data_IF_221089701622
#
_entry.id   IF_221089701622
#
_cell.length_a   1.000
_cell.length_b   1.000
_cell.length_c   1.000
_cell.angle_alpha   90.00
_cell.angle_beta   90.00
_cell.angle_gamma   90.00
#
_symmetry.space_group_name_H-M   'P 1'
#
loop_
_entity.id
_entity.type
_entity.pdbx_description
1 polymer ?
#
# COMPACT_ATOMS: atom_id res chain seq x y z
N UNK A 1 -12.13 54.87 -24.95
CA UNK A 1 -12.40 53.12 -24.24
C UNK A 1 -11.53 52.88 -23.96
N UNK A 2 -10.97 52.62 -21.85
CA UNK A 2 -9.79 52.15 -21.40
C UNK A 2 -10.35 51.05 -20.89
N UNK A 3 -8.77 50.43 -21.64
CA UNK A 3 -8.84 48.82 -21.95
C UNK A 3 -8.14 48.80 -20.22
N UNK A 4 -9.57 48.15 -19.87
CA UNK A 4 -9.20 47.52 -18.66
C UNK A 4 -7.90 46.64 -18.79
N UNK A 5 -6.61 46.66 -17.96
CA UNK A 5 -5.73 45.47 -17.61
C UNK A 5 -6.36 44.42 -17.52
N UNK A 6 -5.71 43.70 -17.82
CA UNK A 6 -5.97 42.08 -17.47
C UNK A 6 -5.99 41.88 -15.85
N UNK A 7 -7.35 41.30 -14.90
CA UNK A 7 -6.80 41.19 -14.08
C UNK A 7 -5.88 40.15 -13.40
N UNK A 8 -4.32 41.11 -13.09
CA UNK A 8 -3.26 39.90 -12.62
C UNK A 8 -3.38 38.71 -11.61
N UNK A 9 -3.91 37.44 -11.86
CA UNK A 9 -4.55 36.36 -10.97
C UNK A 9 -3.54 35.84 -10.34
N UNK A 10 -3.52 35.46 -9.08
CA UNK A 10 -2.69 35.34 -7.75
C UNK A 10 -2.23 33.80 -7.93
N UNK A 11 -0.92 33.47 -7.90
CA UNK A 11 -0.32 32.04 -7.99
C UNK A 11 0.07 31.60 -6.60
N UNK A 12 -0.29 30.39 -6.33
CA UNK A 12 0.65 29.74 -5.29
C UNK A 12 1.23 28.29 -5.70
N UNK A 13 2.39 28.12 -4.73
CA UNK A 13 2.64 27.08 -5.28
C UNK A 13 2.25 25.91 -4.09
N UNK A 14 1.67 24.93 -4.68
CA UNK A 14 1.35 23.76 -3.47
C UNK A 14 2.68 22.30 -3.54
N UNK A 15 2.60 22.38 -2.53
CA UNK A 15 3.39 20.66 -2.16
C UNK A 15 2.94 19.91 -1.67
N UNK A 16 3.26 18.81 -2.31
CA UNK A 16 2.80 17.46 -1.72
C UNK A 16 4.17 16.63 -0.83
N UNK A 17 4.03 15.49 -0.87
CA UNK A 17 4.84 14.33 -0.39
C UNK A 17 6.22 14.35 -0.94
N UNK A 18 6.34 14.03 -2.39
CA UNK A 18 7.50 14.23 -3.31
C UNK A 18 7.13 14.78 -4.75
N UNK A 19 6.09 15.88 -4.83
CA UNK A 19 5.66 16.67 -5.82
C UNK A 19 4.91 17.95 -5.61
N UNK A 20 5.42 19.01 -6.49
CA UNK A 20 4.47 20.40 -5.94
C UNK A 20 4.13 21.04 -7.28
N UNK A 21 3.40 21.63 -7.48
CA UNK A 21 2.56 22.63 -8.48
C UNK A 21 2.18 23.63 -8.21
N UNK A 22 2.53 24.42 -9.81
CA UNK A 22 1.75 26.12 -9.59
C UNK A 22 0.50 26.16 -9.90
N UNK A 23 -0.50 26.67 -9.42
CA UNK A 23 -1.46 26.98 -9.11
C UNK A 23 -2.29 28.49 -9.26
N UNK A 24 -2.83 28.47 -10.19
CA UNK A 24 -3.78 29.70 -10.60
C UNK A 24 -5.08 29.98 -9.84
N UNK A 25 -5.36 30.98 -8.73
CA UNK A 25 -6.22 30.89 -8.14
C UNK A 25 -7.64 31.59 -8.72
N UNK A 26 -8.35 30.83 -8.88
CA UNK A 26 -9.59 31.38 -10.23
C UNK A 26 -10.50 32.49 -9.31
N UNK A 27 -10.19 33.59 -10.18
CA UNK A 27 -11.55 34.88 -9.05
C UNK A 27 -12.53 34.63 -9.76
N UNK A 28 -13.48 35.18 -9.04
CA UNK A 28 -14.79 34.94 -9.28
C UNK A 28 -15.52 36.21 -9.26
N UNK A 29 -15.85 36.95 -10.67
CA UNK A 29 -16.31 38.16 -10.86
C UNK A 29 -17.59 38.57 -9.81
N UNK A 30 -18.15 37.64 -9.17
CA UNK A 30 -19.47 38.09 -7.62
C UNK A 30 -19.03 37.11 -6.64
N UNK A 31 -18.00 37.15 -5.77
CA UNK A 31 -17.66 36.60 -5.01
C UNK A 31 -18.71 36.38 -3.72
N UNK A 32 -19.81 37.29 -3.65
CA UNK A 32 -20.84 37.59 -2.91
C UNK A 32 -22.10 36.67 -2.85
N UNK A 33 -21.99 36.13 -4.40
CA UNK A 33 -23.34 35.37 -5.12
C UNK A 33 -22.82 33.92 -5.35
N UNK A 34 -21.49 33.65 -5.60
CA UNK A 34 -21.22 32.83 -5.46
C UNK A 34 -20.56 31.74 -4.77
N UNK A 35 -21.31 31.91 -3.37
CA UNK A 35 -20.65 31.22 -1.85
C UNK A 35 -20.53 30.20 -1.92
N UNK A 36 -20.54 29.06 -2.84
CA UNK A 36 -20.57 28.17 -2.56
C UNK A 36 -18.92 27.36 -3.04
N UNK A 37 -18.33 29.04 -3.46
CA UNK A 37 -16.97 28.80 -4.17
C UNK A 37 -15.82 29.43 -3.04
N UNK A 38 -16.48 30.39 -2.59
CA UNK A 38 -15.33 31.02 -1.83
C UNK A 38 -14.65 30.05 -1.04
N UNK A 39 -13.03 30.94 -0.40
CA UNK A 39 -11.99 29.89 0.33
C UNK A 39 -12.61 29.86 1.72
N UNK A 40 -13.17 28.41 1.40
CA UNK A 40 -13.80 28.31 3.22
C UNK A 40 -12.72 27.67 3.72
N UNK A 41 -12.58 28.39 4.64
CA UNK A 41 -11.84 27.92 6.23
C UNK A 41 -12.37 27.43 6.79
N UNK A 42 -11.85 26.15 7.18
CA UNK A 42 -12.13 24.93 7.99
C UNK A 42 -11.88 24.96 9.06
N UNK A 43 -10.86 25.83 9.41
CA UNK A 43 -9.86 26.14 10.79
C UNK A 43 -10.41 27.44 11.02
N UNK A 44 -10.84 27.79 12.13
CA UNK A 44 -10.40 29.33 12.67
C UNK A 44 -10.03 29.24 14.01
N UNK A 45 -8.41 28.30 14.19
CA UNK A 45 -8.12 28.78 15.48
C UNK A 45 -7.77 30.15 16.14
N UNK A 46 -8.25 31.09 16.87
CA UNK A 46 -7.55 31.96 17.38
C UNK A 46 -6.08 31.78 18.61
N UNK A 47 -5.10 31.72 17.74
CA UNK A 47 -3.80 31.65 18.17
C UNK A 47 -3.35 33.37 18.70
N UNK A 48 -3.79 33.61 19.99
CA UNK A 48 -3.51 35.04 20.76
C UNK A 48 -4.16 35.71 21.69
N UNK A 49 -4.16 35.85 23.01
CA UNK A 49 -4.84 37.15 22.99
C UNK A 49 -4.46 38.06 23.22
N UNK A 50 -5.96 38.63 23.18
CA UNK A 50 -6.05 40.55 23.44
C UNK A 50 -5.41 41.14 22.64
N UNK A 51 -5.78 41.20 21.13
CA UNK A 51 -5.47 42.54 20.46
C UNK A 51 -5.13 42.27 18.90
N UNK A 52 -5.49 42.25 18.01
CA UNK A 52 -5.18 41.93 16.52
C UNK A 52 -4.80 40.85 15.79
N UNK A 53 -5.91 40.51 15.04
CA UNK A 53 -5.02 39.20 14.38
C UNK A 53 -6.26 38.22 14.27
N UNK A 54 -7.78 38.63 14.43
CA UNK A 54 -8.52 37.80 14.56
C UNK A 54 -8.69 36.58 13.01
N UNK A 55 -8.22 35.54 13.31
CA UNK A 55 -8.38 34.54 12.22
C UNK A 55 -7.71 34.42 10.86
N UNK A 56 -6.54 34.15 11.75
CA UNK A 56 -5.65 33.12 10.20
C UNK A 56 -5.66 31.91 9.65
N UNK A 57 -5.85 31.57 8.50
CA UNK A 57 -6.51 30.19 8.75
C UNK A 57 -5.29 28.97 8.58
N UNK A 58 -5.25 28.26 9.07
CA UNK A 58 -4.73 26.64 8.71
C UNK A 58 -5.15 26.36 7.96
N UNK A 59 -6.12 25.76 7.67
CA UNK A 59 -6.56 24.94 6.41
C UNK A 59 -7.46 25.95 5.58
N UNK A 60 -7.56 25.87 4.28
CA UNK A 60 -8.47 26.28 3.07
C UNK A 60 -8.79 25.43 2.24
N UNK A 61 -10.14 25.40 1.11
CA UNK A 61 -10.31 24.95 -0.02
C UNK A 61 -9.62 25.89 -1.21
N UNK A 62 -9.26 25.30 -1.73
CA UNK A 62 -8.69 26.24 -3.11
C UNK A 62 -9.77 25.72 -4.51
N UNK A 63 -9.74 27.02 -5.08
CA UNK A 63 -10.31 26.89 -6.70
C UNK A 63 -9.10 27.18 -7.50
N UNK A 64 -8.72 26.49 -8.31
CA UNK A 64 -7.77 26.87 -9.09
C UNK A 64 -7.56 26.00 -10.29
N UNK A 65 -6.63 26.90 -11.48
CA UNK A 65 -6.30 26.20 -12.57
C UNK A 65 -4.77 25.94 -12.50
N UNK A 66 -4.17 24.88 -12.74
CA UNK A 66 -3.20 23.94 -11.96
C UNK A 66 -2.37 24.05 -13.76
N UNK A 67 -1.27 24.94 -13.68
CA UNK A 67 -0.51 25.22 -14.92
C UNK A 67 1.15 24.59 -14.45
N UNK A 68 1.57 24.22 -13.59
CA UNK A 68 2.66 23.25 -13.46
C UNK A 68 2.36 22.41 -12.55
N UNK A 69 2.96 20.86 -12.68
CA UNK A 69 3.46 19.74 -11.83
C UNK A 69 4.89 19.65 -12.15
N UNK A 70 5.44 19.04 -11.12
CA UNK A 70 6.33 18.32 -10.67
C UNK A 70 6.87 17.66 -10.14
N UNK A 71 6.99 16.42 -10.67
CA UNK A 71 7.13 15.32 -9.51
C UNK A 71 8.81 14.81 -9.44
N UNK A 72 9.44 14.67 -8.34
CA UNK A 72 10.42 14.95 -7.76
C UNK A 72 10.98 13.74 -7.07
N UNK A 73 10.78 12.70 -7.41
CA UNK A 73 11.23 10.76 -6.59
C UNK A 73 12.26 11.07 -5.68
N UNK A 74 13.59 11.68 -6.44
CA UNK A 74 14.72 11.34 -6.06
C UNK A 74 15.50 12.82 -6.75
N UNK A 75 16.66 13.31 -6.05
CA UNK A 75 17.83 14.60 -6.63
C UNK A 75 18.09 13.69 -7.78
N UNK A 76 17.60 15.09 -9.02
CA UNK A 76 18.27 14.89 -10.35
C UNK A 76 17.00 13.83 -11.52
N UNK A 77 16.01 13.39 -10.60
CA UNK A 77 14.97 12.71 -11.28
C UNK A 77 13.75 13.75 -11.05
N UNK A 78 13.52 14.33 -12.82
CA UNK A 78 12.24 14.89 -12.36
C UNK A 78 11.42 14.66 -13.74
N UNK A 79 10.30 14.84 -13.68
CA UNK A 79 8.50 14.39 -14.44
C UNK A 79 8.17 15.80 -14.10
N UNK A 80 7.69 16.52 -15.53
CA UNK A 80 7.24 17.66 -15.45
C UNK A 80 6.03 17.64 -16.41
N UNK A 81 5.05 18.24 -16.02
CA UNK A 81 3.88 18.74 -16.79
C UNK A 81 3.31 20.05 -17.08
N UNK A 82 3.14 20.68 -17.90
CA UNK A 82 2.73 21.87 -18.22
C UNK A 82 1.68 22.29 -19.26
N UNK A 83 0.66 22.97 -18.34
CA UNK A 83 -0.68 23.68 -19.38
C UNK A 83 -0.04 24.46 -20.49
N UNK A 84 -0.36 24.50 -21.49
CA UNK A 84 0.02 25.70 -22.29
C UNK A 84 -1.31 26.59 -22.55
N UNK A 85 -2.62 26.04 -22.41
CA UNK A 85 -3.92 26.76 -22.34
C UNK A 85 -3.72 27.48 -21.68
N UNK A 86 -4.52 28.74 -21.91
CA UNK A 86 -5.39 29.65 -20.73
C UNK A 86 -6.34 28.82 -19.44
N UNK A 87 -6.22 29.56 -19.04
CA UNK A 87 -7.26 28.86 -17.80
C UNK A 87 -8.64 29.29 -18.43
N UNK A 88 -9.62 28.53 -18.19
CA UNK A 88 -11.10 28.42 -18.22
C UNK A 88 -11.47 29.52 -17.96
N UNK A 89 -12.24 30.28 -18.66
CA UNK A 89 -13.44 31.78 -18.16
C UNK A 89 -14.04 31.09 -18.00
N UNK A 90 -14.44 30.25 -16.47
CA UNK A 90 -15.57 30.03 -15.99
C UNK A 90 -15.98 30.63 -14.88
N UNK A 91 -17.11 31.42 -15.25
CA UNK A 91 -17.68 32.34 -14.24
C UNK A 91 -19.15 31.70 -13.88
N UNK A 92 -19.45 31.06 -14.14
CA UNK A 92 -21.26 30.40 -13.79
C UNK A 92 -20.58 28.89 -12.89
N UNK A 93 -21.66 28.78 -12.02
CA UNK A 93 -21.56 27.48 -11.44
C UNK A 93 -21.72 25.98 -12.30
N UNK A 94 -22.54 26.35 -13.30
CA UNK A 94 -22.66 25.25 -14.05
C UNK A 94 -21.22 25.05 -14.95
N UNK A 95 -20.66 26.13 -15.50
CA UNK A 95 -19.61 26.37 -16.34
C UNK A 95 -18.03 25.47 -15.13
N UNK A 96 -18.31 26.19 -14.36
CA UNK A 96 -16.96 25.45 -12.87
C UNK A 96 -17.23 24.00 -12.42
N UNK A 97 -18.46 23.81 -12.71
CA UNK A 97 -19.24 22.14 -12.34
C UNK A 97 -18.13 21.35 -13.60
N UNK A 98 -18.49 21.79 -14.49
CA UNK A 98 -18.51 21.11 -15.95
C UNK A 98 -16.51 20.78 -15.92
N UNK A 99 -15.90 22.16 -15.91
CA UNK A 99 -14.49 22.42 -15.73
C UNK A 99 -13.92 21.72 -14.66
N UNK A 100 -14.17 21.19 -13.37
CA UNK A 100 -13.96 20.89 -12.50
C UNK A 100 -14.36 18.78 -12.69
N UNK A 101 -15.29 18.63 -13.36
CA UNK A 101 -15.42 17.15 -13.93
C UNK A 101 -14.85 16.98 -15.17
N UNK A 102 -14.57 17.62 -16.18
CA UNK A 102 -13.76 17.72 -16.92
C UNK A 102 -11.62 17.27 -16.08
N UNK A 103 -11.58 18.19 -15.18
CA UNK A 103 -10.28 18.43 -14.37
C UNK A 103 -9.54 19.38 -14.99
N UNK A 104 -10.30 20.11 -15.88
CA UNK A 104 -9.24 21.14 -16.05
C UNK A 104 -9.31 22.38 -14.69
N UNK A 105 -10.01 22.38 -14.28
CA UNK A 105 -10.09 22.81 -12.59
C UNK A 105 -9.96 22.11 -11.91
N UNK A 106 -8.88 22.39 -10.86
CA UNK A 106 -8.78 21.22 -9.20
C UNK A 106 -9.65 22.20 -7.96
N UNK A 107 -10.37 21.65 -7.58
CA UNK A 107 -10.52 21.90 -6.14
C UNK A 107 -10.04 21.19 -4.79
N UNK A 108 -9.35 21.59 -3.70
CA UNK A 108 -8.16 21.06 -3.59
C UNK A 108 -8.23 22.02 -2.12
N UNK A 109 -8.05 20.90 -1.28
CA UNK A 109 -8.35 21.14 0.48
C UNK A 109 -6.63 21.67 1.17
N UNK A 110 -6.29 22.60 1.33
CA UNK A 110 -4.43 23.02 1.34
C UNK A 110 -4.60 23.53 2.97
N UNK A 111 -3.04 23.03 3.32
CA UNK A 111 -3.17 24.19 4.48
C UNK A 111 -2.27 24.83 4.47
N UNK A 112 -2.23 26.09 5.18
CA UNK A 112 -1.51 27.17 5.25
C UNK A 112 -0.67 27.43 6.31
N UNK A 113 0.08 28.05 5.90
CA UNK A 113 1.24 28.56 6.88
C UNK A 113 0.63 29.96 7.53
N UNK A 114 -0.10 29.92 8.52
CA UNK A 114 -1.09 31.38 9.12
C UNK A 114 0.27 32.43 9.31
N UNK A 115 1.07 32.45 9.77
CA UNK A 115 2.23 33.25 9.90
C UNK A 115 2.90 34.15 8.39
N UNK A 116 2.84 33.32 7.58
CA UNK A 116 3.43 33.32 6.35
C UNK A 116 2.21 33.82 5.40
N UNK A 117 0.62 33.55 5.94
CA UNK A 117 -0.42 34.79 4.96
C UNK A 117 -0.02 36.27 5.04
N UNK A 118 -0.52 36.36 3.91
CA UNK A 118 -0.37 37.72 3.67
C UNK A 118 -1.90 38.41 4.06
N UNK A 119 -2.00 39.80 4.93
CA UNK A 119 -3.12 40.26 5.35
C UNK A 119 -3.77 41.00 4.10
N UNK A 120 -5.04 41.22 4.95
CA UNK A 120 -6.24 41.71 3.65
C UNK A 120 -5.80 42.70 3.32
N UNK A 121 -4.85 43.36 3.62
CA UNK A 121 -4.62 44.76 2.88
C UNK A 121 -3.24 44.85 2.22
N UNK A 122 -2.70 43.69 2.58
CA UNK A 122 -1.24 43.55 1.70
C UNK A 122 -1.97 42.93 0.20
N UNK A 123 -3.21 42.22 0.19
CA UNK A 123 -3.97 41.51 -0.94
C UNK A 123 -4.90 42.16 -1.75
N UNK A 124 -5.04 43.32 -1.62
CA UNK A 124 -6.17 44.65 -2.06
C UNK A 124 -5.05 45.73 -2.98
N UNK A 125 -3.06 45.47 -3.34
CA UNK A 125 -2.53 46.58 -3.57
C UNK A 125 -2.01 46.51 -4.76
N UNK A 126 -2.60 45.45 -5.52
CA UNK A 126 -1.97 44.82 -6.69
C UNK A 126 -2.01 45.85 -8.06
N UNK A 127 -0.06 46.31 -7.82
CA UNK A 127 0.75 46.59 -8.59
C UNK A 127 1.67 45.23 -8.88
N UNK A 128 1.83 44.06 -8.35
CA UNK A 128 2.43 43.37 -8.51
C UNK A 128 1.74 41.63 -8.32
N UNK A 129 1.62 40.80 -8.74
CA UNK A 129 1.60 39.24 -8.60
C UNK A 129 2.63 38.79 -7.52
N UNK A 130 1.92 39.20 -6.25
CA UNK A 130 2.62 38.33 -5.12
C UNK A 130 2.43 36.61 -5.03
N UNK A 131 2.87 36.15 -5.09
CA UNK A 131 2.95 34.31 -5.25
C UNK A 131 3.11 34.15 -3.82
N UNK A 132 1.57 33.72 -3.46
CA UNK A 132 1.26 33.57 -2.18
C UNK A 132 1.51 32.14 -1.80
N UNK A 133 2.61 32.36 -0.25
CA UNK A 133 2.93 31.32 0.31
C UNK A 133 2.72 29.93 -0.21
N UNK A 134 4.22 28.92 -0.15
CA UNK A 134 3.68 27.72 -0.64
C UNK A 134 2.86 27.13 0.49
N UNK A 135 2.03 26.31 0.09
CA UNK A 135 1.06 25.53 0.98
C UNK A 135 1.10 24.33 0.46
N UNK A 136 0.50 23.44 1.84
CA UNK A 136 0.61 21.70 1.40
C UNK A 136 -0.70 21.54 0.90
N UNK A 137 -0.52 20.40 0.47
CA UNK A 137 -2.13 19.96 -0.33
C UNK A 137 -2.72 18.86 1.05
N UNK A 138 -4.07 18.78 1.24
CA UNK A 138 -4.02 17.73 2.32
C UNK A 138 -5.17 17.04 1.48
N UNK A 139 -5.86 17.08 0.67
CA UNK A 139 -6.84 16.17 -0.30
C UNK A 139 -7.15 17.45 -1.35
N UNK A 140 -7.96 16.72 -2.90
CA UNK A 140 -7.93 16.59 -3.82
C UNK A 140 -7.26 15.66 -5.14
N UNK A 141 -7.42 15.92 -6.15
CA UNK A 141 -6.70 15.52 -7.57
C UNK A 141 -6.52 16.50 -8.43
N UNK A 142 -5.23 16.32 -9.29
CA UNK A 142 -4.88 17.33 -9.98
C UNK A 142 -4.74 16.23 -11.41
N UNK A 143 -5.43 16.17 -12.23
CA UNK A 143 -5.71 14.91 -13.52
C UNK A 143 -3.98 15.96 -14.14
N UNK A 144 -3.36 14.85 -14.55
CA UNK A 144 -2.13 15.22 -15.34
C UNK A 144 -2.23 14.51 -16.38
N UNK A 145 -1.76 15.36 -17.65
CA UNK A 145 -2.09 14.10 -19.15
C UNK A 145 -3.30 14.29 -19.96
N UNK A 146 -4.27 15.00 -18.99
CA UNK A 146 -5.68 15.63 -19.86
C UNK A 146 -5.54 17.08 -20.18
N UNK A 147 -5.44 17.95 -19.41
CA UNK A 147 -4.87 19.73 -19.82
C UNK A 147 -3.42 20.17 -19.49
N UNK A 148 -2.57 19.24 -19.10
CA UNK A 148 -1.19 19.33 -18.68
C UNK A 148 -0.57 18.54 -19.60
N UNK A 149 0.42 19.50 -20.80
CA UNK A 149 1.38 18.48 -21.53
C UNK A 149 2.26 17.67 -20.87
N UNK A 150 2.97 16.85 -20.61
CA UNK A 150 4.34 15.89 -20.54
C UNK A 150 5.31 17.03 -21.02
N UNK A 151 6.70 17.26 -20.24
CA UNK A 151 7.27 18.09 -20.95
C UNK A 151 8.53 16.80 -20.78
N UNK A 152 9.46 16.71 -22.02
CA UNK A 152 10.85 15.61 -22.18
C UNK A 152 10.23 14.24 -21.65
N UNK A 153 9.01 13.91 -22.38
CA UNK A 153 8.34 12.81 -22.42
C UNK A 153 8.28 12.10 -20.94
N UNK A 154 7.73 12.63 -19.76
CA UNK A 154 7.87 12.55 -18.50
C UNK A 154 6.98 11.89 -18.55
N UNK A 155 5.78 11.40 -18.70
CA UNK A 155 4.47 10.32 -18.99
C UNK A 155 5.22 8.56 -18.84
N UNK A 156 5.48 8.34 -20.40
CA UNK A 156 6.72 7.65 -20.54
C UNK A 156 7.52 7.00 -20.15
N UNK A 157 8.83 8.28 -19.16
CA UNK A 157 9.73 7.78 -18.57
C UNK A 157 9.28 7.36 -16.66
N UNK A 158 8.35 7.98 -16.53
CA UNK A 158 7.58 7.84 -14.91
C UNK A 158 7.23 6.29 -15.19
N UNK A 159 6.57 5.78 -16.35
CA UNK A 159 5.97 4.74 -16.86
C UNK A 159 7.20 3.31 -16.54
N UNK A 160 8.11 3.78 -17.62
CA UNK A 160 9.67 2.95 -17.85
C UNK A 160 9.97 2.85 -16.13
N UNK A 161 10.12 3.85 -15.56
CA UNK A 161 10.91 3.94 -14.03
C UNK A 161 10.29 2.75 -13.57
N UNK A 162 8.59 3.03 -13.70
CA UNK A 162 7.72 2.39 -12.72
C UNK A 162 7.54 1.22 -13.28
N UNK A 163 8.32 0.31 -14.44
CA UNK A 163 7.55 -0.77 -15.06
C UNK A 163 6.13 -1.15 -15.22
N UNK A 164 5.44 -0.10 -15.93
CA UNK A 164 3.88 -0.27 -15.95
C UNK A 164 3.88 0.41 -17.29
N UNK A 165 3.18 -0.76 -17.76
CA UNK A 165 2.73 -0.48 -19.72
C UNK A 165 1.42 0.75 -19.12
N UNK A 166 1.27 1.84 -20.26
CA UNK A 166 0.34 2.80 -20.71
C UNK A 166 -0.54 2.18 -21.20
N UNK A 167 -1.84 2.43 -20.57
CA UNK A 167 -3.28 2.56 -21.55
C UNK A 167 -3.47 3.51 -22.20
N UNK A 168 -3.33 3.85 -23.43
CA UNK A 168 -3.72 4.79 -24.26
C UNK A 168 -5.80 4.78 -24.62
N UNK A 169 -6.31 3.78 -24.67
CA UNK A 169 -7.66 3.58 -24.76
C UNK A 169 -8.53 3.83 -24.04
N UNK A 170 -8.15 3.50 -22.63
CA UNK A 170 -9.48 3.52 -21.33
C UNK A 170 -10.24 4.93 -21.10
N UNK A 171 -11.06 4.72 -21.51
CA UNK A 171 -12.60 5.41 -20.89
C UNK A 171 -12.20 5.57 -19.45
N UNK A 172 -11.02 6.14 -18.87
CA UNK A 172 -11.39 6.19 -17.05
C UNK A 172 -12.45 7.41 -16.99
N UNK A 173 -12.24 8.45 -17.79
CA UNK A 173 -13.70 9.04 -17.19
C UNK A 173 -15.08 8.99 -17.84
N UNK A 174 -15.14 7.57 -17.86
CA UNK A 174 -16.60 7.16 -17.85
C UNK A 174 -16.93 6.04 -16.73
N UNK A 175 -15.85 6.00 -16.20
CA UNK A 175 -15.91 5.15 -14.88
C UNK A 175 -16.42 6.35 -13.71
N UNK A 176 -17.44 5.24 -12.92
CA UNK A 176 -18.35 5.46 -12.08
C UNK A 176 -18.13 5.63 -10.59
N UNK A 177 -18.56 6.39 -9.62
CA UNK A 177 -18.38 6.40 -7.78
C UNK A 177 -16.80 6.20 -7.92
N UNK A 178 -16.13 5.43 -7.12
CA UNK A 178 -15.07 5.15 -6.28
C UNK A 178 -14.08 4.87 -7.72
N UNK A 179 -14.46 4.32 -8.63
CA UNK A 179 -13.69 3.97 -9.30
C UNK A 179 -13.69 5.11 -10.84
N UNK A 180 -14.18 6.38 -10.66
CA UNK A 180 -13.95 7.44 -11.69
C UNK A 180 -12.33 7.52 -11.13
N UNK A 181 -11.47 8.00 -12.16
CA UNK A 181 -10.11 8.85 -12.69
C UNK A 181 -10.21 9.49 -13.99
N UNK A 182 -9.62 10.70 -13.85
CA UNK A 182 -9.82 11.77 -14.49
C UNK A 182 -9.14 12.13 -15.49
N UNK A 183 -7.77 10.66 -15.18
CA UNK A 183 -6.56 10.61 -15.71
C UNK A 183 -5.93 9.43 -15.44
N UNK A 184 -5.30 8.54 -16.29
CA UNK A 184 -4.33 7.86 -16.08
C UNK A 184 -3.36 8.32 -14.95
N UNK A 185 -2.80 9.16 -14.81
CA UNK A 185 -1.78 10.12 -13.80
C UNK A 185 -2.49 11.06 -13.04
N UNK A 186 -2.52 10.94 -12.03
CA UNK A 186 -3.33 12.17 -10.90
C UNK A 186 -2.03 12.33 -10.11
N UNK A 187 -1.96 13.41 -9.43
CA UNK A 187 -1.06 13.68 -8.47
C UNK A 187 -2.23 14.08 -7.34
N UNK A 188 -2.13 13.92 -5.69
CA UNK A 188 -2.85 13.86 -4.77
C UNK A 188 -1.88 14.03 -3.23
N UNK A 189 -2.80 14.44 -2.35
CA UNK A 189 -1.79 14.52 -1.37
C UNK A 189 -0.91 12.94 -0.24
N UNK A 190 -1.49 12.06 -0.69
CA UNK A 190 -0.38 10.81 -0.55
C UNK A 190 0.44 10.62 -1.54
N UNK A 191 0.34 10.96 -2.84
CA UNK A 191 1.87 10.87 -3.83
C UNK A 191 0.84 10.84 -4.39
N UNK A 192 0.53 9.63 -5.90
CA UNK A 192 0.49 9.59 -7.51
C UNK A 192 -0.44 8.22 -7.38
N UNK A 193 -1.92 8.66 -8.30
CA UNK A 193 -2.62 7.74 -8.43
C UNK A 193 -2.13 7.12 -10.12
N UNK A 194 -1.66 6.13 -10.61
CA UNK A 194 -1.85 5.62 -12.38
C UNK A 194 -2.27 4.29 -12.03
N UNK A 195 -2.77 4.62 -13.46
CA UNK A 195 -3.64 3.64 -14.31
C UNK A 195 -2.54 3.05 -15.62
N UNK A 196 -2.33 1.41 -15.20
CA UNK A 196 -1.67 1.09 -16.62
C UNK A 196 -1.42 -0.40 -16.35
N UNK A 197 -0.95 -1.52 -16.82
CA UNK A 197 -0.65 -2.62 -16.70
C UNK A 197 0.49 -3.08 -15.88
N UNK A 198 0.69 -4.02 -14.82
CA UNK A 198 1.63 -4.59 -14.31
C UNK A 198 1.55 -6.00 -14.57
N UNK A 199 3.30 -6.16 -14.94
CA UNK A 199 3.30 -7.66 -13.82
C UNK A 199 2.89 -8.32 -12.71
N UNK A 200 2.96 -9.81 -12.79
CA UNK A 200 2.45 -10.41 -11.49
C UNK A 200 3.72 -11.56 -12.21
N UNK A 201 4.63 -11.59 -11.10
CA UNK A 201 5.70 -12.87 -11.17
C UNK A 201 5.46 -14.15 -11.71
N UNK A 202 4.30 -14.78 -11.51
CA UNK A 202 3.65 -16.54 -11.79
C UNK A 202 2.37 -15.92 -13.17
N UNK A 203 2.24 -14.33 -13.68
CA UNK A 203 0.77 -14.71 -14.89
C UNK A 203 2.03 -14.48 -16.27
N UNK A 204 1.39 -14.75 -17.34
CA UNK A 204 2.02 -14.72 -18.55
C UNK A 204 2.05 -13.33 -19.12
N UNK A 205 0.31 -12.55 -18.86
CA UNK A 205 0.13 -11.53 -18.90
C UNK A 205 -0.20 -10.13 -18.17
N UNK A 206 0.38 -8.91 -18.13
CA UNK A 206 0.43 -7.84 -17.28
C UNK A 206 -1.42 -7.35 -17.28
N UNK A 207 -1.40 -7.43 -15.95
CA UNK A 207 -3.02 -6.94 -15.30
C UNK A 207 -2.93 -5.68 -15.66
N UNK A 208 -4.24 -4.58 -15.93
CA UNK A 208 -4.67 -3.97 -15.58
C UNK A 208 -4.43 -3.17 -14.14
N UNK A 209 -4.36 -2.16 -13.56
CA UNK A 209 -4.19 -2.08 -12.45
C UNK A 209 -4.27 -0.11 -12.21
N UNK A 210 -5.03 0.06 -11.18
CA UNK A 210 -5.05 1.46 -10.49
C UNK A 210 -3.98 0.73 -9.13
N UNK A 211 -2.84 2.03 -9.09
CA UNK A 211 -1.44 1.89 -8.65
C UNK A 211 -1.68 3.27 -7.69
N UNK A 212 -1.31 2.93 -6.23
CA UNK A 212 -0.92 4.62 -5.33
C UNK A 212 0.15 4.05 -5.48
N UNK A 213 1.33 5.35 -5.54
CA UNK A 213 2.82 5.23 -5.54
C UNK A 213 2.84 6.30 -4.03
N UNK A 214 3.25 5.88 -3.25
CA UNK A 214 3.69 6.92 -1.71
C UNK A 214 4.78 6.67 -1.31
N UNK A 215 5.52 7.83 -0.82
CA UNK A 215 6.64 7.59 -0.02
C UNK A 215 6.00 7.01 1.37
N UNK A 216 7.23 5.86 1.66
CA UNK A 216 6.83 5.72 2.86
C UNK A 216 8.11 6.42 3.83
N UNK A 217 7.54 6.78 5.63
CA UNK A 217 8.44 7.48 6.32
C UNK A 217 8.79 6.44 7.56
N UNK A 218 10.11 6.88 7.87
CA UNK A 218 11.16 5.75 8.71
C UNK A 218 10.24 6.04 10.10
N UNK A 219 10.40 5.03 11.19
CA UNK A 219 9.27 4.51 12.74
C UNK A 219 9.64 6.44 13.03
N UNK A 220 8.35 6.85 13.27
CA UNK A 220 8.29 8.30 13.70
C UNK A 220 9.28 8.73 14.77
N UNK A 221 10.51 9.52 13.99
CA UNK A 221 11.48 10.27 15.54
C UNK A 221 9.76 11.06 16.30
N UNK A 222 10.60 11.24 17.51
CA UNK A 222 9.64 11.92 18.12
C UNK A 222 9.56 13.01 18.10
N UNK A 223 10.37 13.81 17.02
CA UNK A 223 10.22 15.00 16.38
C UNK A 223 9.76 14.67 14.82
N UNK A 224 8.92 15.31 14.45
CA UNK A 224 8.66 15.48 12.98
C UNK A 224 9.96 16.18 11.96
N UNK A 225 10.08 17.23 12.82
CA UNK A 225 11.42 17.68 11.55
C UNK A 225 12.16 16.68 11.77
N UNK A 226 12.49 15.73 12.28
CA UNK A 226 13.73 14.35 11.89
C UNK A 226 13.25 13.16 11.01
N UNK A 227 11.97 12.90 10.86
CA UNK A 227 11.21 12.02 9.67
C UNK A 227 11.77 12.35 8.50
N UNK A 228 12.61 11.02 8.08
CA UNK A 228 13.62 10.77 7.01
C UNK A 228 12.87 10.71 5.59
N UNK A 229 12.74 11.02 4.34
CA UNK A 229 11.81 10.05 3.39
C UNK A 229 12.60 8.62 3.42
N UNK A 230 11.77 7.36 3.64
CA UNK A 230 11.34 6.58 3.04
C UNK A 230 11.59 6.05 1.59
N UNK A 231 11.72 4.79 1.44
CA UNK A 231 11.54 4.56 0.13
C UNK A 231 10.02 4.16 -0.55
N UNK A 232 9.63 4.36 -1.66
CA UNK A 232 8.52 4.04 -2.17
C UNK A 232 7.73 2.85 -1.60
N UNK A 233 6.24 3.21 -2.14
CA UNK A 233 5.79 1.36 -1.95
C UNK A 233 4.51 2.13 -3.38
N UNK A 234 4.65 1.11 -3.73
CA UNK A 234 3.73 0.72 -5.06
C UNK A 234 2.32 0.00 -4.78
N UNK A 235 1.26 0.12 -4.91
CA UNK A 235 0.00 -0.49 -3.93
C UNK A 235 -1.00 -0.30 -5.02
N UNK A 236 -1.91 -1.59 -5.09
CA UNK A 236 -3.53 -1.66 -5.68
C UNK A 236 -4.06 -1.03 -5.20
N UNK A 237 -4.84 0.25 -5.53
CA UNK A 237 -5.61 0.78 -4.95
C UNK A 237 -7.05 -0.34 -5.90
N UNK A 238 -7.47 -1.26 -4.33
CA UNK A 238 -8.72 -2.27 -5.28
C UNK A 238 -9.85 -1.77 -5.28
N UNK A 239 -10.12 -0.46 -4.53
CA UNK A 239 -11.79 0.20 -4.32
C UNK A 239 -11.70 0.80 -5.77
N UNK A 240 -11.00 1.25 -7.17
CA UNK A 240 -10.60 2.04 -7.89
C UNK A 240 -11.02 0.57 -8.86
N UNK A 241 -10.68 -0.56 -9.15
CA UNK A 241 -11.07 -1.73 -9.81
C UNK A 241 -12.31 -1.69 -10.32
N UNK A 242 -12.58 -1.93 -11.52
CA UNK A 242 -13.69 -2.44 -12.63
C UNK A 242 -14.05 -3.53 -11.85
N UNK A 243 -15.27 -4.05 -12.32
CA UNK A 243 -15.22 -5.48 -11.72
C UNK A 243 -14.96 -6.74 -12.27
N UNK A 244 -14.12 -6.38 -13.65
CA UNK A 244 -13.78 -7.14 -14.50
C UNK A 244 -12.28 -7.24 -14.48
N UNK A 245 -11.65 -5.81 -13.81
CA UNK A 245 -10.08 -6.31 -13.49
C UNK A 245 -10.11 -6.65 -12.32
N UNK A 246 -11.12 -6.25 -11.06
CA UNK A 246 -11.08 -7.12 -9.92
C UNK A 246 -11.18 -8.78 -10.26
N UNK A 247 -11.71 -8.98 -11.30
CA UNK A 247 -12.40 -10.50 -11.28
C UNK A 247 -10.76 -11.18 -11.75
N UNK A 248 -9.96 -10.08 -12.69
CA UNK A 248 -8.76 -10.64 -13.72
C UNK A 248 -7.82 -10.72 -12.15
N UNK A 249 -7.74 -10.11 -11.34
CA UNK A 249 -6.58 -10.24 -10.12
C UNK A 249 -7.14 -10.87 -9.02
N UNK A 250 -8.45 -11.84 -8.98
CA UNK A 250 -9.02 -12.56 -7.97
C UNK A 250 -8.38 -13.82 -8.68
N UNK A 251 -9.15 -13.77 -10.16
CA UNK A 251 -8.38 -15.00 -10.97
C UNK A 251 -6.70 -15.52 -10.83
N UNK A 252 -5.77 -14.29 -11.36
CA UNK A 252 -4.72 -14.58 -11.39
C UNK A 252 -4.43 -14.91 -9.44
N UNK A 253 -4.60 -14.38 -8.54
CA UNK A 253 -3.80 -15.09 -7.17
C UNK A 253 -4.70 -16.56 -7.03
N UNK A 254 -6.06 -16.95 -7.51
CA UNK A 254 -6.27 -18.14 -7.45
C UNK A 254 -5.23 -19.17 -8.47
N UNK A 255 -4.78 -18.34 -9.32
CA UNK A 255 -3.74 -19.42 -9.89
C UNK A 255 -2.53 -19.85 -9.40
N UNK A 256 -2.12 -18.95 -8.61
CA UNK A 256 -0.80 -18.79 -7.75
C UNK A 256 -1.08 -19.61 -6.71
N UNK A 257 -2.53 -19.60 -5.98
CA UNK A 257 -3.22 -20.70 -5.11
C UNK A 257 -2.84 -22.12 -5.95
N UNK A 258 -3.37 -22.49 -7.13
CA UNK A 258 -3.39 -23.86 -7.53
C UNK A 258 -2.16 -24.19 -7.91
N UNK A 259 -1.45 -23.38 -7.49
CA UNK A 259 0.03 -23.79 -8.51
C UNK A 259 1.06 -24.60 -6.69
N UNK A 260 0.45 -22.88 -5.83
CA UNK A 260 1.25 -23.36 -4.34
C UNK A 260 0.78 -24.80 -3.64
N UNK A 261 -0.39 -24.59 -3.72
CA UNK A 261 -1.35 -25.58 -2.88
C UNK A 261 -2.71 -26.23 -3.80
N UNK A 262 -2.73 -27.26 -4.78
CA UNK A 262 -3.66 -27.74 -5.39
C UNK A 262 -4.78 -28.22 -4.53
N UNK A 263 -4.42 -28.64 -3.32
CA UNK A 263 -5.53 -29.01 -2.64
C UNK A 263 -6.36 -28.18 -1.63
N UNK A 264 -5.89 -27.10 -1.80
CA UNK A 264 -6.68 -25.89 -0.85
C UNK A 264 -8.08 -26.11 -1.30
N UNK A 265 -9.02 -26.05 -0.18
CA UNK A 265 -10.35 -26.54 -0.22
C UNK A 265 -11.24 -25.23 -1.48
N UNK A 266 -10.17 -23.99 -0.97
CA UNK A 266 -10.87 -22.98 -1.34
C UNK A 266 -10.34 -22.96 -2.81
N UNK A 267 -9.77 -23.73 -3.43
CA UNK A 267 -9.49 -23.71 -5.35
C UNK A 267 -10.43 -24.42 -5.91
N UNK A 268 -11.74 -24.77 -5.34
CA UNK A 268 -12.55 -26.05 -5.92
C UNK A 268 -12.39 -27.06 -6.95
N UNK A 269 -10.90 -27.67 -6.59
CA UNK A 269 -10.31 -28.62 -7.60
C UNK A 269 -10.47 -29.73 -6.41
N UNK A 270 -11.22 -30.89 -6.79
CA UNK A 270 -11.08 -32.48 -5.99
C UNK A 270 -9.84 -33.42 -6.86
N UNK A 271 -9.53 -32.82 -7.40
CA UNK A 271 -8.45 -33.76 -8.44
C UNK A 271 -6.70 -33.32 -7.43
N UNK A 272 -6.48 -34.75 -7.25
CA UNK A 272 -5.40 -35.45 -6.67
C UNK A 272 -4.40 -35.33 -7.76
N UNK A 273 -3.29 -33.79 -7.43
CA UNK A 273 -2.06 -33.70 -8.35
C UNK A 273 -1.19 -34.40 -7.39
N UNK A 274 -0.75 -35.86 -7.72
CA UNK A 274 0.62 -35.88 -7.16
C UNK A 274 1.62 -34.93 -6.75
N UNK A 275 1.74 -33.71 -6.13
CA UNK A 275 2.93 -33.30 -5.98
C UNK A 275 4.66 -34.07 -5.25
N UNK A 276 5.39 -34.62 -5.64
CA UNK A 276 6.64 -34.51 -4.95
C UNK A 276 7.06 -33.42 -3.91
N UNK A 277 5.91 -32.97 -3.22
CA UNK A 277 5.75 -31.84 -2.02
C UNK A 277 6.40 -32.87 -0.90
N UNK A 278 7.53 -32.18 -0.23
CA UNK A 278 7.13 -32.48 1.53
C UNK A 278 6.15 -32.38 2.40
N UNK A 279 6.03 -33.65 2.77
CA UNK A 279 4.41 -33.65 3.32
C UNK A 279 5.04 -33.23 4.86
N UNK A 280 5.71 -32.47 4.98
CA UNK A 280 6.16 -32.11 6.33
C UNK A 280 5.75 -30.67 6.87
N UNK A 281 5.22 -29.70 4.99
CA UNK A 281 5.65 -28.72 5.03
C UNK A 281 4.84 -28.10 4.04
N UNK A 282 3.78 -27.31 3.79
CA UNK A 282 3.03 -26.41 3.11
C UNK A 282 3.07 -24.86 3.52
N UNK A 283 3.20 -24.49 2.19
CA UNK A 283 2.80 -22.96 1.89
C UNK A 283 1.59 -22.60 1.35
N UNK A 284 0.72 -22.24 2.21
CA UNK A 284 -0.83 -21.71 1.90
C UNK A 284 -1.27 -20.62 1.99
N UNK A 285 -2.23 -20.15 0.50
CA UNK A 285 -2.44 -18.77 -0.15
C UNK A 285 -3.78 -18.77 1.53
N UNK A 286 -3.75 -17.76 2.42
CA UNK A 286 -4.95 -18.30 3.32
C UNK A 286 -6.30 -17.94 2.72
N UNK A 287 -6.58 -17.31 1.52
CA UNK A 287 -7.76 -16.63 0.75
C UNK A 287 -7.43 -16.11 -0.49
N UNK A 288 -8.01 -17.26 -1.34
CA UNK A 288 -7.14 -17.54 -2.86
C UNK A 288 -8.81 -16.60 -3.06
N UNK A 289 -9.89 -16.23 -2.99
CA UNK A 289 -10.68 -15.51 -3.35
C UNK A 289 -11.21 -13.82 -3.11
N UNK A 290 -10.50 -13.38 -2.56
CA UNK A 290 -9.99 -12.40 -2.11
C UNK A 290 -8.90 -11.64 -3.08
N UNK A 291 -8.58 -10.85 -3.15
CA UNK A 291 -7.31 -9.66 -3.66
C UNK A 291 -6.45 -9.51 -2.14
N UNK A 292 -5.07 -9.84 -2.18
CA UNK A 292 -4.53 -10.13 -0.78
C UNK A 292 -3.74 -8.53 -1.11
N UNK A 293 -3.37 -7.72 0.14
CA UNK A 293 -2.87 -6.64 0.33
C UNK A 293 -1.32 -7.18 -0.06
N UNK A 294 -1.04 -6.27 -1.48
CA UNK A 294 0.15 -6.43 -1.96
C UNK A 294 1.01 -4.97 -2.28
N UNK A 295 1.85 -5.38 -2.53
CA UNK A 295 2.72 -3.96 -2.92
C UNK A 295 4.13 -4.03 -3.58
N UNK A 296 4.88 -3.28 -4.50
CA UNK A 296 5.84 -3.18 -5.01
C UNK A 296 6.47 -2.26 -4.27
N UNK A 297 7.70 -2.88 -3.43
CA UNK A 297 9.31 -1.97 -2.50
C UNK A 297 9.86 -1.16 -3.84
N UNK A 298 10.14 0.35 -4.13
CA UNK A 298 10.47 0.47 -4.53
C UNK A 298 11.63 1.29 -4.50
N UNK A 299 12.74 0.57 -4.06
CA UNK A 299 13.88 1.34 -3.10
C UNK A 299 15.03 2.40 -4.11
N UNK A 300 15.28 1.86 -5.19
CA UNK A 300 15.52 2.55 -6.15
C UNK A 300 14.68 2.69 -7.74
N UNK A 301 14.73 3.62 -8.08
CA UNK A 301 14.26 3.77 -9.42
C UNK A 301 14.81 3.21 -10.44
N UNK A 302 14.64 2.21 -10.46
CA UNK A 302 15.37 0.82 -11.45
C UNK A 302 15.04 -0.62 -11.81
N UNK A 303 14.69 -0.85 -12.59
CA UNK A 303 14.07 -2.28 -13.23
C UNK A 303 14.14 -3.32 -12.22
N UNK A 304 13.21 -3.84 -11.53
CA UNK A 304 13.58 -5.20 -11.01
C UNK A 304 12.70 -4.85 -9.70
N UNK A 305 11.66 -5.32 -9.76
CA UNK A 305 10.88 -5.11 -8.29
C UNK A 305 10.62 -6.83 -7.56
N UNK A 306 10.64 -6.60 -6.37
CA UNK A 306 10.02 -7.59 -5.30
C UNK A 306 8.77 -7.17 -4.98
N UNK A 307 7.75 -7.94 -5.36
CA UNK A 307 6.59 -7.82 -5.22
C UNK A 307 6.07 -8.13 -3.11
N UNK A 308 5.60 -7.62 -2.42
CA UNK A 308 5.23 -7.94 -1.12
C UNK A 308 3.98 -8.00 -0.93
N UNK A 309 3.79 -9.52 0.24
CA UNK A 309 2.39 -9.04 0.74
C UNK A 309 2.56 -9.35 1.90
N UNK A 310 1.47 -8.40 2.74
CA UNK A 310 1.01 -8.07 4.13
C UNK A 310 1.00 -9.66 5.02
N UNK A 311 1.20 -9.73 6.01
CA UNK A 311 1.66 -10.80 7.07
C UNK A 311 0.02 -12.08 6.84
N UNK A 312 -0.98 -11.95 6.35
CA UNK A 312 -2.17 -12.81 6.17
C UNK A 312 -2.53 -13.38 5.17
N UNK A 313 -1.99 -13.17 4.18
CA UNK A 313 -1.42 -12.76 2.38
C UNK A 313 -1.21 -15.02 2.59
N UNK A 314 -0.02 -15.27 2.97
CA UNK A 314 0.52 -16.34 3.20
C UNK A 314 0.29 -17.43 4.93
N UNK A 315 0.81 -18.66 4.58
CA UNK A 315 0.78 -19.22 5.82
C UNK A 315 1.47 -20.31 5.78
N UNK A 316 2.41 -20.67 6.19
CA UNK A 316 3.67 -21.86 6.36
C UNK A 316 2.91 -22.60 7.48
N UNK A 317 2.63 -23.87 7.03
CA UNK A 317 1.86 -24.58 8.18
C UNK A 317 2.71 -26.18 7.94
N UNK A 318 3.69 -26.28 9.32
CA UNK A 318 4.23 -27.13 9.52
C UNK A 318 3.45 -28.74 10.25
N UNK A 319 3.24 -29.49 9.61
CA UNK A 319 2.37 -30.94 9.84
C UNK A 319 3.07 -32.20 9.76
N UNK A 320 2.98 -33.10 10.51
CA UNK A 320 3.19 -34.59 10.50
C UNK A 320 2.47 -35.17 9.27
N UNK A 321 1.68 -34.53 8.60
CA UNK A 321 0.72 -35.15 7.67
C UNK A 321 0.32 -33.98 6.45
N UNK A 322 -0.24 -34.14 4.92
CA UNK A 322 -0.73 -33.42 4.38
C UNK A 322 -1.98 -32.71 5.10
N UNK A 323 -2.41 -31.26 5.30
CA UNK A 323 -2.71 -30.43 5.84
C UNK A 323 -4.54 -30.89 5.26
N UNK A 324 -4.49 -31.40 3.81
CA UNK A 324 -5.35 -31.60 3.11
C UNK A 324 -6.08 -32.90 2.97
N UNK A 325 -5.53 -33.71 3.69
CA UNK A 325 -5.73 -35.41 3.98
C UNK A 325 -6.74 -35.74 4.52
N UNK A 326 -7.97 -36.11 4.17
CA UNK A 326 -8.99 -36.66 4.54
C UNK A 326 -9.59 -37.74 5.22
N UNK A 327 -8.53 -38.61 4.97
CA UNK A 327 -8.63 -40.08 5.08
C UNK A 327 -7.65 -40.17 6.47
N UNK A 328 -6.29 -39.47 6.62
CA UNK A 328 -5.41 -39.26 7.91
C UNK A 328 -4.85 -37.84 7.71
N UNK A 329 -5.85 -37.24 8.60
CA UNK A 329 -6.00 -36.03 9.02
C UNK A 329 -4.10 -35.86 9.95
N UNK A 330 -3.75 -34.50 10.18
CA UNK A 330 -2.63 -33.69 10.64
C UNK A 330 -3.13 -34.18 12.19
N UNK A 331 -2.52 -35.04 13.35
CA UNK A 331 -2.32 -34.77 14.55
C UNK A 331 -1.49 -34.05 15.05
N UNK A 332 -0.36 -33.32 14.41
CA UNK A 332 0.31 -32.16 15.03
C UNK A 332 0.40 -30.83 13.94
N UNK A 333 -0.13 -30.00 13.73
CA UNK A 333 0.52 -28.60 13.34
C UNK A 333 0.73 -27.40 13.58
N UNK A 334 1.36 -26.84 13.34
CA UNK A 334 1.79 -25.40 13.62
C UNK A 334 2.01 -24.83 11.88
N UNK A 335 1.76 -23.04 12.70
CA UNK A 335 0.98 -22.68 11.28
C UNK A 335 1.48 -20.90 11.66
N UNK A 336 2.75 -20.65 10.55
CA UNK A 336 3.58 -19.60 11.10
C UNK A 336 3.39 -18.64 9.48
N UNK A 337 3.16 -17.45 9.95
CA UNK A 337 2.69 -16.20 9.09
C UNK A 337 3.84 -15.06 8.82
N UNK A 338 3.49 -14.58 8.11
CA UNK A 338 4.49 -13.45 8.05
C UNK A 338 4.69 -12.82 6.88
N UNK A 339 5.22 -11.77 6.76
CA UNK A 339 5.48 -11.12 5.51
C UNK A 339 6.24 -11.71 4.07
N UNK A 340 5.45 -11.98 3.05
CA UNK A 340 6.58 -12.74 2.05
C UNK A 340 6.72 -11.28 0.99
N UNK A 341 7.74 -11.82 0.49
CA UNK A 341 8.65 -11.33 -0.54
C UNK A 341 8.93 -12.41 -1.64
N UNK A 342 8.13 -12.08 -3.01
CA UNK A 342 8.18 -12.45 -3.95
C UNK A 342 8.93 -11.99 -5.23
N UNK A 343 10.22 -13.09 -5.66
CA UNK A 343 10.71 -12.52 -6.26
C UNK A 343 10.96 -13.55 -8.07
N UNK A 344 10.96 -13.09 -9.20
CA UNK A 344 10.98 -14.20 -10.51
C UNK A 344 12.61 -14.27 -10.93
N UNK A 345 13.45 -15.23 -10.62
CA UNK A 345 14.26 -15.48 -11.46
C UNK A 345 14.38 -15.53 -12.70
N UNK A 346 15.45 -15.17 -13.43
CA UNK A 346 15.19 -14.89 -15.22
C UNK A 346 15.54 -16.26 -15.45
N UNK A 347 15.31 -17.23 -15.22
CA UNK A 347 14.79 -18.59 -14.98
C UNK A 347 13.27 -19.32 -15.23
N UNK A 348 12.34 -18.59 -14.51
CA UNK A 348 11.50 -19.12 -14.84
C UNK A 348 10.78 -19.26 -13.57
N UNK A 349 11.78 -19.12 -12.83
CA UNK A 349 11.63 -20.02 -10.91
C UNK A 349 11.00 -18.52 -10.49
N UNK A 350 9.89 -18.86 -9.61
CA UNK A 350 9.75 -18.08 -8.44
C UNK A 350 9.84 -18.42 -6.85
N UNK A 351 10.75 -17.36 -6.47
CA UNK A 351 11.23 -17.35 -4.73
C UNK A 351 10.61 -16.65 -4.29
N UNK A 352 9.70 -17.71 -2.96
CA UNK A 352 8.81 -16.83 -2.18
C UNK A 352 10.22 -16.96 -0.74
N UNK A 353 10.35 -15.31 -0.13
CA UNK A 353 11.00 -15.05 1.04
C UNK A 353 9.69 -14.66 2.11
N UNK A 354 9.66 -15.66 3.25
CA UNK A 354 8.52 -15.69 4.11
C UNK A 354 9.31 -14.68 5.24
N UNK A 355 9.42 -13.42 5.55
CA UNK A 355 9.82 -13.12 7.34
C UNK A 355 9.10 -13.50 8.48
N UNK A 356 9.43 -13.82 9.63
CA UNK A 356 7.91 -14.16 10.49
C UNK A 356 8.84 -14.04 11.77
N UNK A 357 8.23 -13.75 12.66
CA UNK A 357 8.15 -13.86 14.21
C UNK A 357 8.76 -12.17 14.59
N UNK A 358 9.31 -12.08 16.14
CA UNK A 358 10.03 -11.03 17.02
C UNK A 358 11.53 -10.70 16.22
N UNK A 359 11.74 -9.79 15.75
CA UNK A 359 12.90 -9.30 15.52
C UNK A 359 14.14 -8.93 17.32
N UNK A 360 14.35 -9.86 17.00
CA UNK A 360 15.60 -9.63 18.49
C UNK A 360 16.72 -10.10 17.72
N UNK A 361 16.99 -8.48 17.97
CA UNK A 361 18.80 -8.31 17.56
C UNK A 361 19.61 -8.88 16.64
N UNK A 362 19.62 -8.17 15.25
CA UNK A 362 20.25 -8.41 14.06
C UNK A 362 20.04 -10.14 13.67
N UNK A 363 19.07 -10.86 13.95
CA UNK A 363 18.78 -12.06 13.76
C UNK A 363 17.75 -11.67 12.87
N UNK A 364 17.08 -12.06 11.36
CA UNK A 364 16.22 -12.37 10.80
C UNK A 364 15.89 -13.74 11.03
N UNK A 365 14.67 -14.17 11.22
CA UNK A 365 13.92 -15.55 11.00
C UNK A 365 13.65 -15.49 9.44
N UNK A 366 14.48 -15.76 8.42
CA UNK A 366 14.11 -16.03 6.93
C UNK A 366 13.94 -17.58 6.58
N UNK A 367 12.41 -17.74 6.12
CA UNK A 367 12.24 -19.03 5.28
C UNK A 367 11.93 -18.76 3.77
N UNK A 368 12.84 -19.43 2.96
CA UNK A 368 13.10 -19.22 1.45
C UNK A 368 12.02 -20.59 0.96
N UNK A 369 11.22 -20.82 0.27
CA UNK A 369 10.38 -21.30 -0.22
C UNK A 369 10.35 -21.00 -2.17
N UNK A 370 11.25 -22.12 -2.72
CA UNK A 370 11.49 -21.89 -4.22
C UNK A 370 10.77 -22.93 -5.32
N UNK A 371 10.26 -22.48 -5.80
CA UNK A 371 9.06 -23.72 -6.71
C UNK A 371 10.09 -22.79 -8.10
N UNK A 372 9.63 -24.16 -9.31
CA UNK A 372 10.18 -23.92 -10.85
C UNK A 372 9.03 -24.33 -11.68
N UNK A 373 8.97 -22.74 -12.89
CA UNK A 373 7.81 -22.72 -13.70
C UNK A 373 6.87 -23.50 -13.64
N UNK A 374 5.67 -23.28 -13.76
CA UNK A 374 4.73 -23.87 -14.90
C UNK A 374 4.70 -24.29 -16.49
N UNK A 375 5.43 -23.78 -16.70
CA UNK A 375 5.84 -23.90 -18.35
C UNK A 375 6.97 -24.96 -18.76
N UNK A 376 7.53 -25.41 -17.83
CA UNK A 376 8.31 -26.52 -18.00
C UNK A 376 8.41 -28.15 -17.70
N UNK A 377 8.01 -28.95 -19.36
CA UNK A 377 7.80 -30.84 -18.54
C UNK A 377 8.28 -31.36 -17.37
N UNK A 378 9.37 -30.48 -16.36
CA UNK A 378 9.82 -30.74 -15.18
C UNK A 378 8.85 -30.87 -14.38
N UNK A 379 8.09 -31.89 -13.42
CA UNK A 379 7.57 -31.65 -12.11
C UNK A 379 8.51 -30.25 -11.28
N UNK A 380 7.58 -29.80 -10.70
CA UNK A 380 8.14 -28.16 -9.80
C UNK A 380 8.75 -28.88 -8.59
N UNK A 381 10.35 -28.60 -8.79
CA UNK A 381 10.75 -28.84 -7.19
C UNK A 381 10.51 -27.88 -6.60
N UNK A 382 10.19 -28.25 -5.39
CA UNK A 382 9.69 -27.58 -4.09
C UNK A 382 10.74 -27.18 -3.53
N UNK A 383 11.28 -26.41 -2.86
CA UNK A 383 12.57 -26.56 -1.98
C UNK A 383 12.31 -25.52 -0.74
N UNK A 384 12.40 -26.04 0.44
CA UNK A 384 12.04 -24.98 1.50
C UNK A 384 13.54 -25.32 2.16
N UNK A 385 13.73 -23.86 2.84
CA UNK A 385 15.26 -23.61 3.48
C UNK A 385 14.61 -22.49 4.62
N UNK A 386 14.97 -23.18 5.89
CA UNK A 386 14.48 -22.72 7.63
C UNK A 386 16.17 -22.34 7.82
N UNK A 387 16.14 -20.89 8.11
CA UNK A 387 17.57 -20.47 8.94
C UNK A 387 17.33 -19.78 9.91
N UNK A 388 17.66 -20.05 11.38
CA UNK A 388 17.94 -19.33 12.34
C UNK A 388 16.60 -19.41 13.31
N UNK A 389 16.07 -21.16 13.51
CA UNK A 389 15.35 -21.73 13.98
C UNK A 389 15.68 -21.40 15.36
N UNK A 390 14.66 -20.86 16.15
CA UNK A 390 14.80 -20.85 17.96
C UNK A 390 13.76 -22.08 17.47
N UNK A 391 14.09 -23.45 18.53
CA UNK A 391 13.02 -24.85 18.51
C UNK A 391 12.95 -24.59 20.28
N UNK A 392 11.89 -24.46 20.33
CA UNK A 392 11.25 -24.84 22.06
C UNK A 392 11.21 -26.03 22.31
N UNK A 393 11.07 -26.49 23.46
CA UNK A 393 11.00 -27.75 24.07
C UNK A 393 9.31 -27.89 24.44
N UNK A 394 8.35 -28.88 23.85
CA UNK A 394 7.09 -28.85 24.25
C UNK A 394 6.82 -29.72 25.38
N UNK A 395 6.77 -29.27 26.51
CA UNK A 395 6.85 -29.85 27.67
C UNK A 395 5.69 -30.96 28.46
N UNK A 396 4.66 -31.01 26.76
CA UNK A 396 3.96 -32.22 26.24
C UNK A 396 4.23 -33.16 26.18
N UNK A 397 4.12 -32.89 24.56
CA UNK A 397 4.64 -33.73 23.45
C UNK A 397 6.10 -34.67 23.34
N UNK A 398 7.33 -34.04 23.97
CA UNK A 398 8.12 -35.09 23.93
C UNK A 398 8.33 -35.98 25.35
N UNK A 399 7.87 -35.54 26.42
CA UNK A 399 8.16 -36.46 27.75
C UNK A 399 6.96 -38.01 26.74
N UNK A 400 5.99 -37.55 26.47
CA UNK A 400 5.25 -38.25 25.93
C UNK A 400 5.57 -39.36 24.47
N UNK A 401 6.08 -38.90 23.15
CA UNK A 401 7.19 -39.37 22.55
C UNK A 401 8.40 -40.32 22.65
N UNK A 402 8.98 -40.06 24.26
CA UNK A 402 10.02 -40.26 24.96
C UNK A 402 9.51 -41.67 26.17
N UNK A 403 8.00 -41.64 26.12
CA UNK A 403 7.76 -42.61 27.16
C UNK A 403 6.81 -43.70 25.85
N UNK A 404 6.56 -43.31 24.95
CA UNK A 404 6.03 -44.35 23.86
C UNK A 404 7.46 -44.55 23.22
N UNK A 405 8.48 -44.50 23.00
CA UNK A 405 9.73 -45.13 22.67
C UNK A 405 10.31 -46.05 23.57
N UNK A 406 10.26 -45.72 24.90
CA UNK A 406 10.64 -46.39 25.68
C UNK A 406 9.47 -47.95 25.94
N UNK A 407 8.41 -47.69 26.10
CA UNK A 407 7.60 -48.66 26.26
C UNK A 407 6.76 -48.53 27.55
N UNK A 408 7.40 -47.25 28.04
CA UNK A 408 6.81 -46.66 29.40
C UNK A 408 5.24 -46.37 29.32
N UNK A 409 4.39 -47.25 30.10
CA UNK A 409 2.90 -46.69 30.64
C UNK A 409 2.70 -45.17 30.37
N UNK A 410 1.65 -44.63 30.70
CA UNK A 410 0.72 -43.43 31.12
C UNK A 410 0.63 -43.22 32.09
N UNK A 411 1.56 -41.94 32.77
CA UNK A 411 1.18 -42.29 34.57
C UNK A 411 -0.16 -42.36 34.93
N UNK A 412 -0.25 -43.37 35.67
CA UNK A 412 -1.90 -43.23 35.83
C UNK A 412 -1.87 -42.80 37.76
N UNK A 413 -2.93 -41.86 37.78
CA UNK A 413 -3.20 -41.24 39.04
C UNK A 413 -3.43 -41.90 39.99
N UNK A 414 -1.91 -42.95 40.29
CA UNK A 414 -2.43 -43.04 41.87
C UNK A 414 -1.57 -42.42 42.40
N UNK A 415 -3.05 -41.42 43.38
CA UNK A 415 -2.74 -40.71 44.43
C UNK A 415 -2.02 -41.34 45.69
N UNK A 416 -0.85 -41.75 45.84
CA UNK A 416 -0.28 -42.08 47.24
C UNK A 416 0.51 -41.16 47.27
N UNK A 417 0.35 -40.73 48.51
CA UNK A 417 1.11 -39.27 49.68
C UNK A 417 2.54 -40.05 49.23
N UNK A 418 3.38 -38.77 48.67
CA UNK A 418 5.25 -38.42 49.39
C UNK A 418 5.12 -38.41 50.52
N UNK A 419 5.97 -39.07 51.37
CA UNK A 419 6.37 -38.33 52.47
C UNK A 419 8.26 -38.13 52.33
N UNK A 420 8.78 -37.30 52.87
CA UNK A 420 8.00 -36.02 53.24
C UNK A 420 7.08 -35.03 52.17
N UNK A 421 6.46 -34.37 52.85
CA UNK A 421 5.47 -33.25 51.83
C UNK A 421 6.20 -32.27 51.65
N UNK A 422 6.73 -32.79 50.36
CA UNK A 422 6.81 -31.35 49.42
C UNK A 422 5.38 -30.21 48.57
N UNK A 423 5.80 -29.53 48.46
CA UNK A 423 4.82 -28.56 48.00
C UNK A 423 4.73 -28.41 46.81
N UNK A 424 3.87 -29.09 45.85
CA UNK A 424 3.75 -29.70 44.69
C UNK A 424 3.04 -28.22 44.00
N UNK A 425 2.79 -27.74 42.95
CA UNK A 425 2.35 -26.77 42.15
C UNK A 425 2.05 -27.95 41.08
N UNK A 426 0.44 -28.30 41.03
CA UNK A 426 -0.37 -29.05 39.81
C UNK A 426 -0.45 -27.94 38.66
N UNK A 427 -0.17 -28.10 37.95
CA UNK A 427 -0.67 -27.51 36.21
C UNK A 427 -1.69 -28.99 35.62
N UNK A 428 -3.50 -28.68 35.12
CA UNK A 428 -3.83 -29.78 34.81
C UNK A 428 -3.48 -29.41 32.92
N UNK A 429 -3.24 -30.92 32.82
CA UNK A 429 -3.22 -31.27 31.23
C UNK A 429 -4.23 -31.94 30.76
N UNK A 430 -4.31 -32.20 29.61
CA UNK A 430 -4.94 -32.70 28.90
C UNK A 430 -5.65 -34.56 29.01
N UNK A 431 -4.38 -34.71 29.49
CA UNK A 431 -4.19 -36.40 29.54
C UNK A 431 -3.26 -36.22 30.81
N UNK A 432 -3.19 -35.48 32.09
CA UNK A 432 -2.40 -35.89 33.51
C UNK A 432 -2.04 -34.46 33.81
N UNK A 433 -0.71 -34.18 34.75
CA UNK A 433 -0.30 -33.20 35.68
C UNK A 433 1.22 -33.48 35.16
N UNK A 434 1.49 -31.82 35.39
CA UNK A 434 2.78 -31.30 35.14
C UNK A 434 3.47 -31.10 37.03
N UNK A 435 4.24 -32.03 37.21
CA UNK A 435 4.75 -31.55 38.90
C UNK A 435 5.71 -30.65 38.85
N UNK A 436 6.00 -29.64 39.74
CA UNK A 436 6.71 -28.76 39.41
C UNK A 436 7.34 -28.53 41.19
N UNK A 437 8.15 -28.49 41.27
CA UNK A 437 8.80 -28.18 42.72
C UNK A 437 8.47 -26.60 43.27
N UNK A 438 7.87 -26.17 43.80
CA UNK A 438 7.87 -25.10 44.59
C UNK A 438 9.52 -25.22 45.39
N UNK A 439 10.28 -23.41 44.68
CA UNK A 439 11.59 -23.14 45.45
C UNK A 439 11.20 -22.67 47.35
N UNK A 440 11.31 -23.28 48.09
CA UNK A 440 11.01 -22.69 49.74
C UNK A 440 12.13 -21.91 49.40
#
# INVERSE_FOLDING_TARGET
>A
MVSTPAAVTPTVRLLGPFWQADVEVLQLTSPRQNLAFRSLWLEQRATGTAGELLYLPGTAILLGCVRRVTVTPAPGQDYRWQRQAPAPAAETPAEIRTALGTGELALLLVQVDPTRWPSLSELGSVANPQNLPPTTCLAGDIALDTFLSPVNNATSRLYDALDIEPVADVQLIERRGVTRQRSPLTVHSSGLSLYGRIDLPWEAERLPASLQLAQTFGPSASNPAQIQPGPFRLSLEVERLIPTEHQAWVDAWRHLSQYLTPRNPLNGLSRAVETTSPHWVTLEITNPTAIPNLFWAIDVWAQGRDLTFSNDSFSLIFSNQSPYDLEVPPTSLARVSGMVRMSRLGNGHITLNLTAGVEIADQHYAYRYRVADATTTVPPTETITLSNLTLAFDPVQVPQFLRERQGQPVPASTAEAVDPPVLWGFMPLERGWFNYPYPT
#
